data_IF_101859921162
#
_entry.id   IF_101859921162
#
_cell.length_a   1.000
_cell.length_b   1.000
_cell.length_c   1.000
_cell.angle_alpha   90.00
_cell.angle_beta   90.00
_cell.angle_gamma   90.00
#
_symmetry.space_group_name_H-M   'P 1'
#
loop_
_entity.id
_entity.type
_entity.pdbx_description
1 polymer ?
#
# COMPACT_ATOMS: atom_id res chain seq x y z
N UNK A 1 -29.62 -33.09 26.33
CA UNK A 1 -29.55 -32.29 25.27
C UNK A 1 -29.02 -32.35 23.75
N UNK A 2 -29.24 -32.09 22.40
CA UNK A 2 -28.60 -32.82 21.70
C UNK A 2 -27.73 -31.36 21.44
N UNK A 3 -26.60 -31.71 21.07
CA UNK A 3 -25.10 -31.22 20.60
C UNK A 3 -25.06 -30.51 19.19
N UNK A 4 -25.43 -29.17 19.06
CA UNK A 4 -25.34 -28.84 17.32
C UNK A 4 -24.31 -28.20 16.98
N UNK A 5 -23.80 -28.89 16.10
CA UNK A 5 -22.55 -28.95 15.82
C UNK A 5 -22.68 -27.75 14.54
N UNK A 6 -22.00 -26.31 14.61
CA UNK A 6 -21.90 -25.44 13.58
C UNK A 6 -20.56 -25.71 12.84
N UNK A 7 -20.64 -25.84 11.56
CA UNK A 7 -19.37 -26.39 11.04
C UNK A 7 -19.05 -24.97 10.11
N UNK A 8 -18.29 -24.43 10.16
CA UNK A 8 -17.47 -23.32 9.39
C UNK A 8 -16.99 -23.58 8.46
N UNK A 9 -17.19 -23.20 6.91
CA UNK A 9 -15.88 -22.96 5.86
C UNK A 9 -15.46 -21.40 5.83
N UNK A 10 -14.34 -21.41 4.86
CA UNK A 10 -13.68 -20.08 4.82
C UNK A 10 -14.36 -19.27 4.14
N UNK A 11 -14.69 -18.41 3.76
CA UNK A 11 -15.34 -17.44 2.90
C UNK A 11 -14.71 -16.57 2.25
N UNK A 12 -13.41 -16.01 2.49
CA UNK A 12 -12.51 -15.12 2.02
C UNK A 12 -11.51 -14.71 2.62
N UNK A 13 -10.48 -14.82 2.16
CA UNK A 13 -8.95 -14.01 2.56
C UNK A 13 -8.95 -12.95 2.22
N UNK A 14 -8.23 -11.76 2.83
CA UNK A 14 -7.73 -10.97 2.65
C UNK A 14 -6.34 -10.57 2.82
N UNK A 15 -5.70 -10.52 2.15
CA UNK A 15 -3.72 -9.87 2.45
C UNK A 15 -3.42 -8.44 1.86
N UNK A 16 -2.58 -8.01 2.79
CA UNK A 16 -2.11 -6.80 2.27
C UNK A 16 -0.34 -7.41 2.18
N UNK A 17 -0.28 -7.47 0.95
CA UNK A 17 1.46 -7.47 0.58
C UNK A 17 2.16 -6.34 0.15
N UNK A 18 2.92 -6.61 1.11
CA UNK A 18 3.63 -5.26 1.39
C UNK A 18 5.37 -5.92 0.51
N UNK A 19 5.74 -5.27 -0.64
CA UNK A 19 6.67 -5.91 -0.90
C UNK A 19 8.16 -5.18 -0.81
N UNK A 20 8.23 -4.36 0.14
CA UNK A 20 9.51 -3.94 1.11
C UNK A 20 9.63 -5.04 1.64
N UNK A 21 8.61 -6.23 2.17
CA UNK A 21 9.34 -7.37 3.42
C UNK A 21 9.42 -8.66 2.65
N UNK A 22 9.38 -8.91 1.29
CA UNK A 22 9.52 -9.49 0.06
C UNK A 22 10.48 -10.41 0.09
N UNK A 23 11.43 -10.43 0.77
CA UNK A 23 12.68 -11.09 0.70
C UNK A 23 12.39 -11.99 1.92
N UNK A 24 11.99 -12.21 2.76
CA UNK A 24 11.71 -12.79 4.24
C UNK A 24 12.70 -13.07 4.85
N UNK A 25 13.83 -12.16 4.75
CA UNK A 25 14.87 -12.85 5.30
C UNK A 25 15.56 -12.58 6.92
N UNK A 26 14.17 -11.89 7.38
CA UNK A 26 14.27 -11.16 8.86
C UNK A 26 13.64 -11.73 9.59
N UNK A 27 14.51 -12.69 10.90
CA UNK A 27 13.76 -13.69 11.54
C UNK A 27 13.57 -12.93 12.52
N UNK A 28 13.31 -11.28 13.16
CA UNK A 28 12.73 -10.59 14.18
C UNK A 28 11.26 -10.84 13.84
N UNK A 29 10.93 -10.79 12.47
CA UNK A 29 9.65 -10.26 11.35
C UNK A 29 9.02 -11.98 11.97
N UNK A 30 9.75 -13.27 11.73
CA UNK A 30 9.22 -14.73 12.09
C UNK A 30 8.90 -14.84 14.10
N UNK A 31 9.40 -14.14 14.95
CA UNK A 31 8.70 -14.22 16.28
C UNK A 31 7.82 -13.31 16.76
N UNK A 32 7.67 -11.95 16.18
CA UNK A 32 6.59 -11.22 16.08
C UNK A 32 6.66 -10.37 15.26
N UNK A 33 5.59 -10.59 14.04
CA UNK A 33 5.64 -9.31 13.48
C UNK A 33 4.49 -8.30 13.98
N UNK A 34 5.11 -7.34 13.95
CA UNK A 34 4.97 -5.78 13.73
C UNK A 34 4.07 -5.90 12.57
N UNK A 35 2.93 -5.85 12.16
CA UNK A 35 2.08 -5.45 10.95
C UNK A 35 2.02 -3.90 10.86
N UNK A 36 2.35 -3.14 9.76
CA UNK A 36 1.84 -1.83 9.46
C UNK A 36 0.67 -1.57 9.47
N UNK A 37 0.07 -2.64 9.30
CA UNK A 37 -1.77 -2.13 9.52
C UNK A 37 -2.78 -3.11 10.59
N UNK A 38 -3.54 -2.51 11.02
CA UNK A 38 -4.52 -3.25 11.94
C UNK A 38 -6.07 -2.97 11.02
N UNK A 39 -6.73 -4.52 10.44
CA UNK A 39 -7.87 -4.47 9.94
C UNK A 39 -8.59 -4.48 10.80
N UNK A 40 -9.73 -3.92 11.13
CA UNK A 40 -11.42 -3.64 11.81
C UNK A 40 -11.97 -4.29 11.02
N UNK A 41 -13.20 -4.79 11.51
CA UNK A 41 -15.02 -4.66 10.56
C UNK A 41 -15.41 -3.50 11.50
N UNK A 42 -16.28 -2.97 10.43
CA UNK A 42 -17.12 -1.76 10.94
C UNK A 42 -18.56 -2.65 11.93
N UNK A 43 -18.92 -1.58 12.75
CA UNK A 43 -19.76 -1.84 13.55
C UNK A 43 -21.04 -2.45 12.57
N UNK A 44 -21.61 -2.08 11.45
CA UNK A 44 -22.54 -2.74 10.55
C UNK A 44 -22.03 -4.11 10.41
N UNK A 45 -20.22 -4.13 9.55
CA UNK A 45 -20.39 -5.48 9.22
C UNK A 45 -20.00 -6.57 10.36
N UNK A 46 -19.94 -6.20 11.73
CA UNK A 46 -19.64 -6.77 12.78
C UNK A 46 -21.14 -7.63 13.06
N UNK A 47 -22.42 -6.54 13.23
CA UNK A 47 -23.68 -7.33 13.35
C UNK A 47 -23.97 -8.17 12.26
N UNK A 48 -23.62 -7.82 10.78
CA UNK A 48 -24.24 -8.88 9.61
C UNK A 48 -23.36 -9.58 9.87
N UNK A 49 -22.43 -10.07 10.06
CA UNK A 49 -21.17 -11.41 10.14
C UNK A 49 -21.73 -11.75 11.27
N UNK A 50 -22.72 -11.37 12.49
CA UNK A 50 -23.35 -12.11 13.87
C UNK A 50 -24.09 -12.43 13.25
N UNK A 51 -25.62 -11.87 12.64
CA UNK A 51 -26.83 -12.35 11.96
C UNK A 51 -26.25 -13.15 11.13
N UNK A 52 -25.70 -13.47 10.33
CA UNK A 52 -25.12 -14.53 9.46
C UNK A 52 -24.34 -16.00 9.41
N UNK A 53 -24.09 -15.75 11.18
CA UNK A 53 -22.86 -16.69 11.29
C UNK A 53 -21.71 -16.76 10.90
N UNK A 54 -21.43 -15.96 10.38
CA UNK A 54 -19.83 -15.34 10.21
C UNK A 54 -18.91 -15.04 11.13
N UNK A 55 -17.33 -15.54 11.40
CA UNK A 55 -16.82 -15.22 12.06
C UNK A 55 -15.29 -14.47 11.46
N UNK A 56 -14.86 -13.48 11.76
CA UNK A 56 -13.86 -12.52 11.40
C UNK A 56 -12.58 -12.85 12.14
N UNK A 57 -11.23 -13.15 11.77
CA UNK A 57 -9.94 -13.41 11.82
C UNK A 57 -8.99 -12.42 11.21
N UNK A 58 -8.08 -11.45 12.76
CA UNK A 58 -7.24 -11.25 11.90
C UNK A 58 -6.06 -12.20 11.35
N UNK A 59 -5.45 -12.47 10.66
CA UNK A 59 -3.54 -12.62 9.95
C UNK A 59 -2.43 -12.48 10.68
N UNK A 60 -1.90 -12.98 11.40
CA UNK A 60 -0.37 -12.44 12.55
C UNK A 60 0.64 -12.16 11.57
N UNK A 61 0.46 -12.95 10.10
CA UNK A 61 1.64 -13.10 9.63
C UNK A 61 1.55 -12.02 8.07
N UNK A 62 0.18 -11.56 7.50
CA UNK A 62 -0.10 -11.12 6.33
C UNK A 62 -0.59 -10.08 6.75
N UNK A 63 -0.80 -9.26 7.88
CA UNK A 63 -1.66 -7.39 8.02
C UNK A 63 -3.07 -8.13 7.54
N UNK A 64 -3.52 -8.51 7.15
CA UNK A 64 -4.44 -9.17 6.60
C UNK A 64 -5.88 -10.20 7.09
N UNK A 65 -7.11 -10.49 6.97
CA UNK A 65 -8.16 -11.46 7.57
C UNK A 65 -8.28 -12.17 6.99
N UNK A 66 -8.89 -13.38 7.65
CA UNK A 66 -10.21 -14.85 7.12
C UNK A 66 -11.45 -14.04 7.68
N UNK A 67 -12.67 -14.56 6.45
CA UNK A 67 -13.67 -14.56 6.95
C UNK A 67 -14.23 -16.00 7.19
N UNK A 68 -14.65 -16.16 8.21
CA UNK A 68 -15.36 -17.62 8.32
C UNK A 68 -16.81 -17.66 7.96
N UNK A 69 -17.53 -18.33 7.39
CA UNK A 69 -18.83 -18.31 7.29
C UNK A 69 -19.60 -19.64 7.52
N UNK A 70 -20.68 -20.15 8.29
CA UNK A 70 -21.27 -21.41 9.20
C UNK A 70 -22.38 -22.23 8.10
N UNK A 71 -21.57 -23.10 7.39
CA UNK A 71 -22.45 -23.72 6.06
C UNK A 71 -23.07 -25.08 6.48
N UNK A 72 -23.96 -25.33 5.35
CA UNK A 72 -25.11 -26.46 5.96
C UNK A 72 -25.16 -27.36 4.89
N UNK A 73 -24.69 -28.70 4.66
CA UNK A 73 -24.25 -29.43 3.81
C UNK A 73 -23.96 -28.81 2.54
N UNK A 74 -24.13 -29.72 1.50
CA UNK A 74 -23.32 -29.36 0.02
C UNK A 74 -24.25 -29.53 -1.03
N UNK A 75 -23.62 -28.91 -2.41
CA UNK A 75 -24.47 -28.98 -3.19
C UNK A 75 -24.12 -30.07 -4.22
N UNK A 76 -24.58 -29.94 -5.41
CA UNK A 76 -24.88 -31.67 -6.35
C UNK A 76 -23.32 -31.56 -6.63
N UNK A 77 -22.58 -30.56 -7.01
CA UNK A 77 -21.29 -30.40 -6.85
C UNK A 77 -19.72 -30.50 -5.66
N UNK A 78 -20.69 -30.80 -4.62
CA UNK A 78 -20.05 -31.44 -3.27
C UNK A 78 -19.76 -29.76 -2.96
N UNK A 79 -19.75 -28.45 -2.97
CA UNK A 79 -18.95 -27.18 -2.84
C UNK A 79 -20.58 -27.00 -1.30
N UNK A 80 -19.47 -26.54 -0.26
CA UNK A 80 -20.20 -26.13 0.41
C UNK A 80 -21.51 -25.05 0.66
N UNK A 81 -22.47 -25.47 1.42
CA UNK A 81 -23.39 -24.50 0.59
C UNK A 81 -23.59 -23.39 2.21
N UNK A 82 -24.02 -22.16 2.08
CA UNK A 82 -24.04 -20.87 3.34
C UNK A 82 -25.36 -21.32 4.46
N UNK A 83 -24.99 -21.28 5.44
CA UNK A 83 -26.32 -21.63 6.25
C UNK A 83 -27.29 -20.43 5.90
N UNK A 84 -26.61 -19.16 6.36
CA UNK A 84 -27.82 -17.71 6.03
C UNK A 84 -27.77 -17.28 4.66
N UNK A 85 -28.83 -17.31 3.87
CA UNK A 85 -28.69 -17.14 2.54
C UNK A 85 -27.84 -14.88 2.62
N UNK A 86 -27.13 -14.89 1.43
CA UNK A 86 -27.00 -13.42 1.04
C UNK A 86 -27.58 -13.24 0.18
N UNK A 87 -27.65 -11.50 0.25
CA UNK A 87 -28.35 -10.77 -1.19
C UNK A 87 -27.46 -10.06 -1.91
N UNK A 88 -27.81 -9.41 -2.83
CA UNK A 88 -26.76 -8.85 -3.77
C UNK A 88 -26.84 -7.05 -3.36
N UNK A 89 -27.46 -6.85 -2.18
CA UNK A 89 -26.87 -5.64 -1.74
C UNK A 89 -26.32 -6.02 -0.17
N UNK A 90 -25.95 -7.22 0.25
CA UNK A 90 -25.13 -7.57 1.14
C UNK A 90 -23.70 -7.08 1.17
N UNK A 91 -22.63 -6.86 1.94
CA UNK A 91 -21.52 -6.30 1.92
C UNK A 91 -20.57 -6.48 3.20
N UNK A 92 -19.60 -7.06 3.10
CA UNK A 92 -18.37 -6.64 4.34
C UNK A 92 -17.54 -5.56 4.03
N UNK A 93 -17.60 -5.17 5.20
CA UNK A 93 -17.15 -3.36 5.70
C UNK A 93 -15.85 -3.73 6.76
N UNK A 94 -14.64 -3.06 6.12
CA UNK A 94 -13.45 -3.35 6.90
C UNK A 94 -12.80 -1.90 7.02
N UNK A 95 -12.48 -1.36 8.37
CA UNK A 95 -11.53 -0.08 8.59
C UNK A 95 -9.93 -0.66 8.22
N UNK A 96 -9.28 0.09 7.59
CA UNK A 96 -7.47 -0.26 7.77
C UNK A 96 -6.89 0.76 8.49
N UNK A 97 -6.57 0.20 9.63
CA UNK A 97 -5.93 1.35 10.41
C UNK A 97 -4.25 1.34 10.15
N UNK A 98 -3.56 3.08 9.79
CA UNK A 98 -2.10 2.01 10.28
C UNK A 98 -1.76 2.76 11.70
N UNK A 99 -0.54 1.83 11.51
CA UNK A 99 0.61 1.09 13.19
C UNK A 99 1.73 1.76 12.92
N UNK A 100 2.20 1.37 11.31
CA UNK A 100 3.81 2.03 11.27
C UNK A 100 3.47 3.91 10.21
N UNK A 101 3.45 4.98 10.55
CA UNK A 101 3.22 5.64 10.09
C UNK A 101 4.74 5.81 9.34
N UNK A 102 5.87 4.84 9.41
CA UNK A 102 6.93 5.24 8.33
C UNK A 102 6.70 4.89 6.89
N UNK A 103 5.78 3.88 6.65
CA UNK A 103 5.13 2.79 5.48
C UNK A 103 5.46 4.17 4.24
N UNK A 104 5.27 5.55 4.61
CA UNK A 104 5.18 6.25 3.28
C UNK A 104 6.66 6.19 2.77
N UNK A 105 7.65 5.68 3.47
CA UNK A 105 8.91 5.96 3.31
C UNK A 105 9.42 4.71 2.52
N UNK A 106 8.88 3.60 2.54
CA UNK A 106 9.28 2.65 1.86
C UNK A 106 8.80 2.18 0.64
N UNK A 107 7.67 2.52 0.49
CA UNK A 107 6.58 2.33 -0.53
C UNK A 107 6.11 3.25 -1.34
N UNK A 108 5.54 2.98 -2.82
CA UNK A 108 5.28 4.27 -4.08
C UNK A 108 4.22 4.60 -3.60
N UNK A 109 3.91 4.63 -2.00
CA UNK A 109 2.14 5.42 -1.89
C UNK A 109 2.59 6.83 -1.91
N UNK A 110 1.47 7.83 -2.65
CA UNK A 110 1.89 9.10 -2.09
C UNK A 110 1.95 9.64 -0.76
N UNK A 111 3.43 10.49 -0.42
CA UNK A 111 3.98 10.79 1.10
C UNK A 111 2.30 11.66 1.37
N UNK A 112 1.89 12.27 0.65
CA UNK A 112 0.19 13.14 1.23
C UNK A 112 -0.39 12.97 -0.03
N UNK A 113 -1.45 12.26 0.91
CA UNK A 113 -2.75 11.89 0.50
C UNK A 113 -3.66 13.53 0.05
N UNK A 114 -4.42 13.00 -0.79
CA UNK A 114 -5.44 14.51 -0.90
C UNK A 114 -5.92 14.57 0.15
N UNK A 115 -6.02 16.10 0.56
CA UNK A 115 -6.62 16.26 2.07
C UNK A 115 -7.79 16.22 2.56
N UNK A 116 -8.22 15.03 3.21
CA UNK A 116 -9.81 14.85 3.37
C UNK A 116 -10.04 13.46 2.33
N UNK A 117 -8.69 13.08 2.17
CA UNK A 117 -9.42 11.37 0.98
C UNK A 117 -8.68 10.26 2.06
N UNK A 118 -9.08 9.27 1.97
CA UNK A 118 -8.79 7.99 2.41
C UNK A 118 -8.22 6.63 1.12
N UNK A 119 -8.08 5.42 1.30
CA UNK A 119 -7.93 4.87 0.46
C UNK A 119 -8.86 3.80 0.68
N UNK A 120 -9.71 3.48 -0.57
CA UNK A 120 -10.78 2.83 -1.08
C UNK A 120 -10.41 1.47 -2.01
N UNK A 121 -10.95 0.17 -1.44
CA UNK A 121 -10.59 -1.10 -1.91
C UNK A 121 -11.85 -1.85 -2.26
N UNK A 122 -11.68 -2.38 -3.53
CA UNK A 122 -13.48 -2.96 -3.34
C UNK A 122 -13.11 -4.13 -4.45
N UNK A 123 -13.99 -5.20 -4.03
CA UNK A 123 -13.99 -6.30 -5.20
C UNK A 123 -14.90 -6.26 -6.53
N UNK A 124 -15.61 -4.78 -6.91
CA UNK A 124 -16.02 -4.07 -7.68
C UNK A 124 -14.92 -4.16 -8.67
N UNK A 125 -14.00 -4.62 -9.03
CA UNK A 125 -12.30 -4.61 -9.87
C UNK A 125 -12.96 -5.67 -10.93
N UNK A 126 -12.28 -5.09 -12.23
CA UNK A 126 -12.26 -6.22 -13.63
C UNK A 126 -10.92 -6.21 -14.16
N UNK A 127 -10.51 -7.43 -13.47
CA UNK A 127 -9.20 -7.83 -13.89
C UNK A 127 -9.53 -9.65 -14.20
N UNK A 128 -9.68 -9.94 -15.65
CA UNK A 128 -10.02 -10.83 -15.48
C UNK A 128 -9.07 -12.07 -15.85
N UNK A 129 -7.98 -11.49 -16.08
CA UNK A 129 -6.45 -12.44 -16.07
C UNK A 129 -6.28 -12.81 -14.59
N UNK A 130 -6.53 -11.79 -13.52
CA UNK A 130 -6.23 -12.47 -11.90
C UNK A 130 -6.53 -13.98 -11.45
N UNK A 131 -5.63 -14.51 -11.12
CA UNK A 131 -6.11 -15.96 -10.33
C UNK A 131 -6.91 -16.08 -9.00
N UNK A 132 -7.80 -16.43 -9.32
CA UNK A 132 -8.70 -16.34 -7.81
C UNK A 132 -7.79 -16.71 -6.18
N UNK A 133 -7.10 -17.06 -6.43
CA UNK A 133 -5.72 -16.65 -5.51
C UNK A 133 -4.94 -15.91 -5.26
N UNK A 134 -5.06 -14.95 -5.93
CA UNK A 134 -4.61 -13.32 -6.44
C UNK A 134 -4.99 -11.91 -6.95
N UNK A 135 -6.43 -12.11 -6.53
CA UNK A 135 -7.40 -11.08 -6.46
C UNK A 135 -7.00 -10.09 -6.07
N UNK A 136 -6.58 -8.58 -7.14
CA UNK A 136 -6.10 -7.29 -6.62
C UNK A 136 -7.76 -6.66 -6.32
N UNK A 137 -7.58 -6.27 -5.30
CA UNK A 137 -8.70 -5.40 -4.92
C UNK A 137 -8.63 -3.62 -5.53
N UNK A 138 -7.21 -3.41 -5.86
CA UNK A 138 -6.93 -1.77 -6.53
C UNK A 138 -7.44 -1.68 -7.85
N UNK A 139 -7.95 -0.48 -8.47
CA UNK A 139 -8.36 -0.39 -9.68
C UNK A 139 -7.01 -0.54 -10.86
N UNK A 140 -5.87 0.07 -10.23
CA UNK A 140 -4.44 -0.67 -11.15
C UNK A 140 -4.26 -2.32 -10.93
N UNK A 141 -4.27 -2.78 -11.86
CA UNK A 141 -3.59 -4.60 -11.45
C UNK A 141 -2.23 -4.32 -11.06
N UNK A 142 -1.41 -3.38 -11.11
CA UNK A 142 -0.32 -3.17 -10.95
C UNK A 142 -0.17 -3.23 -8.95
N UNK A 143 -1.26 -2.64 -8.06
CA UNK A 143 -0.68 -2.32 -7.55
C UNK A 143 -1.37 -0.95 -6.71
N UNK A 144 -1.55 -1.12 -5.73
CA UNK A 144 -2.27 0.48 -4.35
C UNK A 144 -1.60 1.63 -5.16
N UNK A 145 -2.10 2.41 -6.02
CA UNK A 145 -1.94 4.18 -7.01
C UNK A 145 -3.01 4.98 -6.12
N UNK A 146 -2.07 5.70 -5.55
CA UNK A 146 -2.35 6.88 -4.57
C UNK A 146 -3.57 8.12 -5.64
N UNK A 147 -3.59 7.80 -6.83
CA UNK A 147 -3.86 8.61 -7.53
C UNK A 147 -5.85 7.85 -7.88
N UNK A 148 -5.59 6.89 -7.87
CA UNK A 148 -7.28 5.92 -8.25
C UNK A 148 -7.64 5.36 -6.96
N UNK A 149 -6.84 4.93 -6.09
CA UNK A 149 -7.23 3.84 -5.08
C UNK A 149 -7.69 5.41 -4.27
N UNK A 150 -8.61 6.40 -4.11
CA UNK A 150 -8.72 7.39 -3.09
C UNK A 150 -9.72 7.39 -3.52
N UNK A 151 -10.63 8.02 -2.41
CA UNK A 151 -12.06 8.19 -1.88
C UNK A 151 -12.11 9.16 -1.27
N UNK A 152 -12.87 10.82 -1.22
CA UNK A 152 -13.00 11.51 -0.31
C UNK A 152 -13.80 10.91 0.94
N UNK A 153 -13.78 11.26 2.07
CA UNK A 153 -14.03 10.79 3.54
C UNK A 153 -14.61 12.17 4.05
N UNK A 154 -16.14 11.68 4.91
CA UNK A 154 -16.78 12.42 5.66
C UNK A 154 -16.60 12.21 7.04
N UNK A 155 -17.30 12.99 7.88
CA UNK A 155 -17.53 13.33 9.64
C UNK A 155 -19.12 13.22 9.23
N UNK A 156 -20.10 13.38 10.44
CA UNK A 156 -21.22 13.29 10.23
C UNK A 156 -22.09 15.18 9.69
N UNK A 157 -21.03 16.33 9.95
CA UNK A 157 -21.27 17.23 9.57
C UNK A 157 -20.82 17.16 7.83
N UNK A 158 -21.36 16.88 7.03
CA UNK A 158 -20.85 17.20 5.54
C UNK A 158 -21.65 18.44 5.30
N UNK A 159 -20.41 19.01 4.50
CA UNK A 159 -20.33 20.44 3.89
C UNK A 159 -19.80 20.10 2.21
N UNK A 160 -20.51 21.14 2.10
CA UNK A 160 -20.20 21.34 -0.10
C UNK A 160 -20.62 22.44 -0.36
N UNK A 161 -19.34 23.16 -0.86
CA UNK A 161 -19.66 24.20 -1.60
C UNK A 161 -20.11 24.52 -3.36
N UNK A 162 -20.92 24.75 -3.58
CA UNK A 162 -21.52 24.61 -4.94
C UNK A 162 -21.96 25.94 -5.32
N UNK A 163 -21.02 25.68 -7.11
CA UNK A 163 -21.22 26.68 -7.88
C UNK A 163 -22.56 27.28 -8.26
N UNK A 164 -23.41 27.75 -7.62
CA UNK A 164 -24.56 27.81 -8.18
C UNK A 164 -25.90 28.20 -7.03
N UNK A 165 -26.83 28.88 -6.98
CA UNK A 165 -27.91 29.16 -6.11
C UNK A 165 -28.55 27.93 -6.12
N UNK A 166 -29.22 27.32 -5.02
CA UNK A 166 -29.94 26.15 -4.79
C UNK A 166 -30.79 26.19 -3.45
N UNK A 167 -31.91 25.53 -3.20
CA UNK A 167 -32.74 25.22 -2.44
C UNK A 167 -32.43 24.04 -1.54
N UNK A 168 -32.46 24.34 -0.55
CA UNK A 168 -32.50 22.84 0.15
C UNK A 168 -32.45 21.43 -0.30
N UNK A 169 -34.45 21.73 -0.76
CA UNK A 169 -34.90 20.12 -1.29
C UNK A 169 -34.28 19.97 -2.65
N UNK A 170 -33.56 20.45 -3.21
CA UNK A 170 -32.35 20.43 -4.38
C UNK A 170 -31.06 19.46 -4.25
N UNK A 171 -30.69 19.66 -2.66
CA UNK A 171 -29.80 19.04 -2.79
C UNK A 171 -30.12 17.54 -1.20
N UNK A 172 -29.53 16.36 -1.75
CA UNK A 172 -30.04 15.19 -0.97
C UNK A 172 -28.39 14.27 -0.83
N UNK A 173 -28.08 13.63 -0.02
CA UNK A 173 -26.81 12.70 0.39
C UNK A 173 -27.96 11.37 0.45
N UNK A 174 -27.46 10.51 -0.63
CA UNK A 174 -28.28 9.06 -0.88
C UNK A 174 -27.03 8.27 -0.12
N UNK A 175 -26.98 7.59 1.12
CA UNK A 175 -26.65 6.14 0.98
C UNK A 175 -26.76 5.46 -0.09
N UNK A 176 -25.58 4.71 -0.38
CA UNK A 176 -25.23 3.80 -1.10
C UNK A 176 -25.91 2.35 -0.93
N UNK A 177 -25.57 1.86 0.39
CA UNK A 177 -25.96 0.42 0.38
C UNK A 177 -27.40 0.32 1.17
N UNK A 178 -28.06 1.59 2.10
CA UNK A 178 -29.36 1.67 2.37
C UNK A 178 -30.71 2.21 1.57
N UNK A 179 -29.59 2.67 1.04
CA UNK A 179 -30.82 3.52 -0.27
C UNK A 179 -31.00 4.61 0.54
N UNK A 180 -31.24 4.65 2.25
CA UNK A 180 -31.08 6.33 2.74
C UNK A 180 -30.91 7.49 2.10
N UNK A 181 -31.66 8.49 2.27
CA UNK A 181 -31.35 9.81 2.18
C UNK A 181 -31.97 10.52 3.12
N UNK A 182 -30.64 11.39 2.87
CA UNK A 182 -30.65 12.85 3.86
C UNK A 182 -30.58 14.31 3.26
N UNK A 183 -31.23 15.34 3.38
CA UNK A 183 -32.00 16.41 2.74
C UNK A 183 -30.90 17.30 3.19
N UNK A 184 -30.57 18.60 2.60
CA UNK A 184 -29.39 19.25 3.64
C UNK A 184 -30.48 20.06 4.97
N UNK A 185 -29.43 20.30 5.79
CA UNK A 185 -30.12 20.84 6.84
C UNK A 185 -29.69 22.28 6.77
N UNK A 186 -28.73 22.80 6.38
CA UNK A 186 -28.89 24.18 6.08
C UNK A 186 -28.18 24.26 4.49
N UNK A 187 -28.62 25.47 3.94
CA UNK A 187 -28.44 26.21 2.78
C UNK A 187 -27.98 27.86 2.87
N UNK A 188 -26.75 27.95 2.69
CA UNK A 188 -26.34 29.62 3.04
C UNK A 188 -25.76 29.89 1.47
N UNK A 189 -26.83 31.05 0.71
CA UNK A 189 -26.67 31.70 -0.54
C UNK A 189 -25.53 32.75 -0.70
N UNK A 190 -24.39 33.03 -0.69
CA UNK A 190 -23.43 34.20 -0.96
C UNK A 190 -23.11 34.13 -2.28
N UNK A 191 -23.73 35.36 -3.18
CA UNK A 191 -23.74 35.83 -4.55
C UNK A 191 -24.00 34.23 -5.00
N UNK A 192 -23.74 33.91 -5.98
CA UNK A 192 -23.63 33.03 -6.99
C UNK A 192 -23.23 31.67 -6.26
N UNK A 193 -22.97 31.30 -4.88
CA UNK A 193 -22.62 30.36 -4.67
C UNK A 193 -23.16 29.49 -3.34
N UNK A 194 -23.62 28.44 -3.13
CA UNK A 194 -24.41 27.89 -1.96
C UNK A 194 -23.52 27.16 -1.24
N UNK A 195 -23.32 27.50 0.33
CA UNK A 195 -22.28 26.91 1.16
C UNK A 195 -24.07 25.51 1.42
N UNK A 196 -24.14 24.27 1.29
CA UNK A 196 -24.46 23.20 1.69
C UNK A 196 -23.84 22.21 3.08
N UNK A 197 -25.11 22.16 3.83
CA UNK A 197 -24.26 21.65 5.19
C UNK A 197 -25.53 20.03 5.30
N UNK A 198 -25.57 19.01 6.02
CA UNK A 198 -26.06 18.06 6.44
C UNK A 198 -24.73 17.77 7.46
N UNK A 199 -26.31 16.35 8.01
CA UNK A 199 -25.74 15.52 9.51
C UNK A 199 -26.62 14.30 9.08
N UNK A 200 -25.81 13.90 8.78
CA UNK A 200 -25.23 12.31 9.06
C UNK A 200 -24.96 10.95 9.38
N UNK A 201 -25.53 11.96 11.25
CA UNK A 201 -24.87 10.95 11.76
C UNK A 201 -26.15 9.70 11.97
N UNK A 202 -27.21 10.02 11.45
CA UNK A 202 -28.56 8.83 11.74
C UNK A 202 -27.90 7.64 10.36
N UNK A 203 -26.94 8.12 9.66
CA UNK A 203 -26.89 7.08 8.31
C UNK A 203 -25.80 6.02 9.32
N UNK A 204 -25.68 5.07 8.70
CA UNK A 204 -24.86 3.93 8.52
C UNK A 204 -23.16 4.04 8.09
N UNK A 205 -22.10 3.64 8.25
CA UNK A 205 -20.79 4.38 7.76
C UNK A 205 -20.94 3.38 6.05
N UNK A 206 -20.41 4.25 5.21
CA UNK A 206 -20.32 3.79 3.85
C UNK A 206 -20.21 4.40 2.36
N UNK A 207 -20.22 4.33 1.65
CA UNK A 207 -19.90 5.38 0.42
C UNK A 207 -21.58 6.15 0.25
N UNK A 208 -21.85 7.54 -0.08
CA UNK A 208 -22.34 8.55 -0.16
C UNK A 208 -22.18 8.66 -1.65
N UNK A 209 -23.32 9.52 -1.74
CA UNK A 209 -23.53 10.61 -3.27
C UNK A 209 -24.18 11.59 -2.82
N UNK A 210 -23.42 13.13 -2.95
CA UNK A 210 -23.98 14.18 -3.24
C UNK A 210 -24.78 14.33 -4.32
N UNK A 211 -26.27 14.42 -3.90
CA UNK A 211 -26.90 14.57 -5.99
C UNK A 211 -27.73 16.04 -5.54
N UNK A 212 -27.13 16.94 -6.60
CA UNK A 212 -27.68 18.44 -6.46
C UNK A 212 -28.58 18.46 -7.78
N UNK A 213 -30.02 18.46 -7.85
CA UNK A 213 -31.33 18.77 -8.63
C UNK A 213 -31.18 17.26 -9.46
N UNK A 214 -30.60 15.94 -8.61
CA UNK A 214 -31.03 14.52 -8.82
C UNK A 214 -29.61 13.96 -9.66
N UNK A 215 -28.88 15.47 -9.82
CA UNK A 215 -27.56 14.73 -10.48
C UNK A 215 -26.32 14.80 -9.52
N UNK A 216 -25.52 13.65 -9.85
CA UNK A 216 -24.43 13.08 -8.86
C UNK A 216 -23.53 14.37 -8.82
N UNK A 217 -23.21 15.34 -7.89
CA UNK A 217 -22.34 16.45 -8.18
C UNK A 217 -21.00 15.42 -6.92
N UNK A 218 -21.01 15.06 -5.88
CA UNK A 218 -20.03 14.05 -5.25
C UNK A 218 -19.94 12.64 -4.74
N UNK A 219 -19.22 12.10 -4.65
CA UNK A 219 -19.31 10.69 -4.06
C UNK A 219 -18.28 10.80 -2.88
N UNK A 220 -18.05 10.05 -1.85
CA UNK A 220 -17.37 10.12 -0.37
C UNK A 220 -17.99 8.82 0.10
N UNK A 221 -16.60 8.39 1.22
CA UNK A 221 -16.98 7.66 2.17
C UNK A 221 -17.28 8.23 3.78
N UNK A 222 -18.64 8.18 4.28
CA UNK A 222 -19.22 8.39 4.99
C UNK A 222 -18.36 7.59 6.20
N UNK A 223 -17.48 7.57 7.14
CA UNK A 223 -16.73 7.12 8.66
C UNK A 223 -17.62 6.53 9.54
N UNK A 224 -18.74 7.22 9.82
CA UNK A 224 -19.23 6.96 10.78
C UNK A 224 -18.44 7.59 12.68
N UNK A 225 -18.79 6.73 13.39
CA UNK A 225 -18.08 6.64 14.84
C UNK A 225 -16.36 6.45 14.65
N UNK A 226 -15.83 6.32 13.00
CA UNK A 226 -14.40 6.23 12.84
C UNK A 226 -14.01 7.83 12.79
N UNK A 227 -14.70 8.70 12.29
CA UNK A 227 -14.44 9.55 11.55
C UNK A 227 -12.81 10.48 12.66
N UNK A 228 -12.87 10.44 14.15
CA UNK A 228 -12.28 11.25 14.69
C UNK A 228 -10.80 10.00 14.79
N UNK A 229 -10.68 9.36 14.20
CA UNK A 229 -9.68 8.23 13.84
C UNK A 229 -8.89 8.15 13.04
N UNK A 230 -7.28 7.58 12.78
CA UNK A 230 -6.88 7.81 11.78
C UNK A 230 -6.91 6.47 10.87
N UNK A 231 -8.18 6.67 10.13
CA UNK A 231 -8.66 5.79 9.15
C UNK A 231 -7.64 6.14 7.93
N UNK A 232 -6.98 4.69 7.55
CA UNK A 232 -5.99 5.02 6.26
C UNK A 232 -6.27 4.51 5.22
N UNK A 233 -7.69 3.47 5.41
CA UNK A 233 -8.47 3.12 4.24
C UNK A 233 -9.54 2.54 4.54
N UNK A 234 -10.35 2.04 3.45
CA UNK A 234 -11.76 1.39 3.72
C UNK A 234 -11.45 0.15 2.62
N UNK A 235 -11.48 -1.43 2.93
CA UNK A 235 -12.30 -2.53 2.66
C UNK A 235 -13.50 -2.51 1.99
N UNK A 236 -14.24 -2.55 0.75
CA UNK A 236 -15.23 -2.77 0.65
C UNK A 236 -16.10 -4.30 0.18
N UNK A 237 -15.85 -5.12 0.72
CA UNK A 237 -16.66 -6.74 -0.62
C UNK A 237 -17.71 -6.56 -0.52
N UNK A 238 -18.33 -6.96 -2.04
CA UNK A 238 -20.14 -7.15 -2.00
C UNK A 238 -19.63 -8.46 -1.69
N UNK A 239 -21.51 -9.32 -1.54
CA UNK A 239 -21.60 -10.40 -1.74
C UNK A 239 -22.44 -10.72 -3.12
N UNK A 240 -22.27 -9.91 -3.83
CA UNK A 240 -23.01 -9.56 -4.79
C UNK A 240 -22.90 -11.24 -6.02
N UNK A 241 -23.78 -12.00 -6.73
CA UNK A 241 -23.87 -12.76 -7.80
C UNK A 241 -23.64 -11.86 -8.87
N UNK A 242 -23.51 -10.45 -8.98
CA UNK A 242 -23.57 -10.26 -10.29
C UNK A 242 -22.08 -9.75 -10.24
N UNK A 243 -20.95 -9.70 -9.60
CA UNK A 243 -19.57 -9.26 -9.60
C UNK A 243 -18.95 -10.77 -10.67
N UNK A 244 -17.92 -10.75 -11.39
CA UNK A 244 -16.97 -11.72 -12.34
C UNK A 244 -16.76 -12.79 -11.46
N UNK A 245 -16.73 -13.85 -12.10
CA UNK A 245 -16.94 -15.11 -11.26
C UNK A 245 -15.78 -15.51 -10.37
N UNK A 246 -14.59 -14.97 -10.76
CA UNK A 246 -13.31 -15.15 -9.63
C UNK A 246 -13.43 -14.02 -9.14
N UNK A 247 -13.99 -12.86 -8.98
CA UNK A 247 -14.39 -11.75 -8.24
C UNK A 247 -15.70 -12.12 -6.81
N UNK A 248 -16.60 -12.90 -7.40
CA UNK A 248 -17.61 -13.70 -6.55
C UNK A 248 -16.58 -14.24 -5.18
N UNK A 249 -17.45 -13.93 -4.10
CA UNK A 249 -17.21 -14.54 -2.66
C UNK A 249 -18.51 -15.53 -2.33
N UNK A 250 -19.83 -15.49 -3.04
CA UNK A 250 -20.22 -16.54 -2.69
C UNK A 250 -20.91 -16.49 -4.12
N UNK A 251 -21.59 -17.70 -4.50
CA UNK A 251 -22.02 -18.02 -5.98
C UNK A 251 -23.35 -18.17 -5.92
N UNK A 252 -24.16 -17.85 -7.27
CA UNK A 252 -25.55 -17.35 -7.58
C UNK A 252 -26.70 -18.69 -6.56
N UNK A 253 -26.01 -20.03 -6.65
CA UNK A 253 -26.79 -20.76 -5.96
C UNK A 253 -26.74 -20.77 -4.10
N UNK A 254 -25.54 -19.90 -3.63
CA UNK A 254 -25.23 -19.74 -2.26
C UNK A 254 -23.95 -21.05 -2.09
N UNK A 255 -23.13 -21.24 -2.96
CA UNK A 255 -22.10 -22.29 -2.68
C UNK A 255 -21.37 -21.49 -2.46
N UNK A 256 -20.20 -21.99 -2.10
CA UNK A 256 -19.02 -21.69 -1.31
C UNK A 256 -17.76 -22.46 -2.86
N UNK A 257 -17.06 -22.31 -3.70
CA UNK A 257 -16.43 -23.02 -4.39
C UNK A 257 -15.27 -22.92 -3.94
N UNK A 258 -14.13 -24.45 -3.69
CA UNK A 258 -13.55 -24.94 -2.98
C UNK A 258 -12.06 -24.07 -3.21
N UNK A 259 -12.21 -23.15 -4.47
CA UNK A 259 -10.75 -22.23 -4.47
C UNK A 259 -11.32 -21.04 -4.14
N UNK A 260 -11.54 -20.40 -2.95
CA UNK A 260 -11.78 -19.52 -2.17
C UNK A 260 -11.21 -18.17 -3.05
N UNK A 261 -11.90 -17.29 -3.16
CA UNK A 261 -11.33 -15.50 -3.24
C UNK A 261 -9.97 -15.59 -1.96
N UNK A 262 -8.86 -15.02 -2.66
CA UNK A 262 -7.99 -14.21 -1.95
C UNK A 262 -7.65 -13.34 -2.65
N UNK A 263 -8.21 -12.13 -1.88
CA UNK A 263 -7.89 -10.56 -2.07
C UNK A 263 -6.54 -10.00 -1.75
N UNK A 264 -6.37 -8.92 -2.81
CA UNK A 264 -4.90 -8.41 -2.33
C UNK A 264 -4.86 -7.23 -2.82
N UNK A 265 -4.67 -6.43 -1.60
CA UNK A 265 -4.04 -5.14 -1.16
C UNK A 265 -2.30 -5.19 -1.47
N UNK A 266 -1.63 -4.98 -2.77
CA UNK A 266 -0.20 -4.62 -3.26
C UNK A 266 0.07 -3.16 -2.73
N UNK A 267 0.90 -3.36 -2.11
CA UNK A 267 2.07 -2.03 -1.34
C UNK A 267 3.69 -2.38 -2.20
N UNK A 268 3.98 -1.59 -3.53
CA UNK A 268 4.87 -1.98 -4.01
C UNK A 268 5.84 -0.90 -3.18
N UNK A 269 6.82 -1.69 -3.16
CA UNK A 269 8.21 -1.06 -2.83
C UNK A 269 8.90 0.17 -3.47
N UNK A 270 9.61 1.06 -2.77
CA UNK A 270 9.75 2.59 -3.06
C UNK A 270 10.82 2.34 -4.23
N UNK A 271 10.95 2.83 -5.69
CA UNK A 271 12.45 2.92 -6.42
C UNK A 271 13.00 4.05 -5.45
N UNK A 272 14.83 4.11 -5.45
CA UNK A 272 15.69 4.67 -5.00
C UNK A 272 16.66 5.05 -5.50
N UNK A 273 17.28 6.25 -5.83
CA UNK A 273 18.29 6.42 -5.89
C UNK A 273 19.73 6.87 -4.92
N UNK A 274 21.03 5.70 -4.78
CA UNK A 274 21.93 5.83 -3.82
C UNK A 274 22.48 6.66 -4.10
N UNK A 275 22.73 7.32 -3.54
CA UNK A 275 24.13 8.56 -3.61
C UNK A 275 25.39 8.04 -2.46
N UNK A 276 26.43 7.98 -2.37
CA UNK A 276 27.23 7.71 -2.20
C UNK A 276 28.78 9.36 -1.83
N UNK A 277 28.69 9.85 -1.17
CA UNK A 277 29.48 10.95 -0.73
C UNK A 277 30.47 10.43 0.40
N UNK A 278 31.96 10.48 -0.56
CA UNK A 278 33.15 9.86 0.65
C UNK A 278 33.72 11.03 0.66
N UNK A 279 33.83 11.25 1.89
CA UNK A 279 34.70 12.27 2.34
C UNK A 279 35.96 11.93 2.70
N UNK A 280 37.36 12.43 2.08
CA UNK A 280 38.90 12.13 2.21
C UNK A 280 39.16 12.78 3.74
N UNK A 281 39.68 12.35 4.27
CA UNK A 281 40.86 13.00 5.32
C UNK A 281 41.92 13.56 4.58
N UNK A 282 42.77 14.46 4.86
CA UNK A 282 44.02 14.80 4.15
C UNK A 282 45.35 13.82 4.78
N UNK A 283 45.03 13.18 5.70
CA UNK A 283 45.60 12.00 5.98
C UNK A 283 45.15 10.50 5.65
N UNK A 284 44.00 10.38 4.62
CA UNK A 284 43.80 9.28 4.40
C UNK A 284 44.40 8.27 3.31
N UNK A 285 44.53 7.42 3.38
CA UNK A 285 45.60 6.95 2.23
C UNK A 285 45.63 7.17 0.45
N UNK A 286 43.72 7.34 0.51
CA UNK A 286 43.70 7.78 -0.89
C UNK A 286 44.09 9.40 -1.57
N UNK A 287 43.45 9.72 -0.45
CA UNK A 287 44.04 11.79 -1.02
C UNK A 287 45.60 11.56 -0.59
N UNK A 288 46.25 10.51 0.56
CA UNK A 288 47.82 11.20 0.23
C UNK A 288 48.29 10.48 -1.36
N UNK A 289 47.61 9.24 -2.01
CA UNK A 289 48.20 8.78 -3.08
C UNK A 289 48.17 9.69 -4.08
N UNK A 290 46.80 10.34 -4.36
CA UNK A 290 46.16 11.34 -5.18
C UNK A 290 47.28 12.79 -5.47
N UNK A 291 47.51 12.91 -3.99
CA UNK A 291 48.28 14.54 -3.82
C UNK A 291 49.32 14.06 -4.25
N UNK A 292 49.66 12.99 -4.50
CA UNK A 292 51.59 12.87 -5.14
C UNK A 292 51.05 12.99 -6.90
N UNK A 293 49.94 12.93 -7.50
CA UNK A 293 50.01 12.96 -9.29
C UNK A 293 49.62 14.22 -9.46
N UNK A 294 50.29 14.00 -11.12
CA UNK A 294 50.17 15.46 -11.80
C UNK A 294 48.63 15.33 -11.98
N UNK A 295 47.87 16.87 -12.36
CA UNK A 295 46.55 16.62 -12.26
C UNK A 295 45.59 15.90 -13.98
N UNK A 296 46.50 15.11 -14.68
CA UNK A 296 46.40 14.23 -15.72
C UNK A 296 46.37 13.17 -14.94
N UNK A 297 47.35 12.45 -14.31
CA UNK A 297 47.50 11.26 -13.51
C UNK A 297 46.20 11.22 -12.83
N UNK A 298 45.48 12.35 -12.16
CA UNK A 298 45.09 12.04 -10.70
C UNK A 298 43.42 12.18 -11.59
N UNK A 299 43.18 12.60 -12.70
CA UNK A 299 41.72 12.59 -13.49
C UNK A 299 42.01 10.93 -13.71
N UNK A 300 43.12 10.35 -14.60
CA UNK A 300 43.12 8.94 -14.70
C UNK A 300 43.03 8.25 -13.24
N UNK A 301 43.75 8.15 -12.60
CA UNK A 301 43.23 7.70 -11.15
C UNK A 301 41.81 7.95 -11.11
N UNK A 302 41.40 8.94 -10.74
CA UNK A 302 39.54 9.07 -10.69
C UNK A 302 39.06 8.02 -11.27
N UNK A 303 39.07 7.57 -12.56
CA UNK A 303 38.64 7.00 -13.34
C UNK A 303 38.64 5.71 -13.32
N UNK A 304 39.65 5.17 -12.70
CA UNK A 304 39.71 3.89 -11.97
C UNK A 304 39.44 3.47 -10.50
N UNK A 305 38.60 4.98 -9.65
CA UNK A 305 37.62 4.31 -8.60
C UNK A 305 36.41 3.78 -9.16
N UNK A 306 36.12 3.00 -8.55
CA UNK A 306 34.28 2.48 -9.05
C UNK A 306 33.86 1.87 -7.54
N UNK A 307 32.58 1.94 -7.49
CA UNK A 307 31.96 1.21 -6.23
C UNK A 307 31.02 0.36 -7.16
N UNK A 308 31.38 -1.14 -7.12
CA UNK A 308 31.16 -2.37 -7.57
C UNK A 308 30.09 -2.87 -6.24
N UNK A 309 29.09 -3.73 -6.67
CA UNK A 309 28.35 -4.61 -6.35
C UNK A 309 28.56 -6.17 -6.27
N UNK A 310 28.29 -7.27 -5.44
CA UNK A 310 27.69 -8.30 -5.54
C UNK A 310 26.48 -8.73 -6.45
N UNK A 311 25.76 -7.55 -6.70
CA UNK A 311 24.64 -8.11 -7.68
C UNK A 311 25.18 -7.16 -8.84
N UNK A 312 24.86 -7.59 -9.88
CA UNK A 312 25.43 -7.17 -11.57
C UNK A 312 24.29 -6.29 -12.07
N UNK A 313 23.60 -6.59 -11.52
CA UNK A 313 22.74 -5.34 -11.68
C UNK A 313 22.65 -3.86 -11.44
N UNK A 314 23.30 -3.83 -10.17
CA UNK A 314 23.27 -2.10 -9.30
C UNK A 314 24.50 -2.13 -10.30
N UNK A 315 24.52 -1.13 -10.83
CA UNK A 315 25.73 0.06 -11.09
C UNK A 315 25.70 1.25 -10.62
N UNK A 316 27.25 1.91 -10.48
CA UNK A 316 27.61 3.17 -9.92
C UNK A 316 28.16 3.97 -11.57
N UNK A 317 27.90 5.23 -11.12
CA UNK A 317 28.88 6.06 -11.69
C UNK A 317 29.50 7.08 -10.79
N UNK A 318 30.50 7.62 -11.22
CA UNK A 318 31.04 8.79 -10.62
C UNK A 318 30.06 10.15 -10.92
N UNK A 319 29.30 10.39 -10.49
CA UNK A 319 28.74 11.88 -10.22
C UNK A 319 29.85 13.23 -9.92
N UNK A 320 30.65 13.54 -9.29
CA UNK A 320 31.50 14.89 -9.41
C UNK A 320 32.48 13.96 -8.06
N UNK A 321 33.53 14.65 -8.82
CA UNK A 321 35.30 14.72 -7.92
C UNK A 321 35.28 15.81 -7.52
N UNK A 322 36.19 15.71 -6.02
CA UNK A 322 36.81 17.37 -5.68
C UNK A 322 38.19 16.50 -4.97
N UNK A 323 39.33 17.18 -4.36
CA UNK A 323 40.30 16.86 -3.88
C UNK A 323 39.92 15.78 -2.74
N UNK A 324 39.20 16.56 -1.50
CA UNK A 324 38.82 15.65 -0.48
C UNK A 324 36.95 15.12 -0.61
N UNK A 325 36.68 14.90 -1.80
CA UNK A 325 35.38 14.22 -1.58
C UNK A 325 35.09 13.48 -3.23
N UNK A 326 34.13 12.87 -2.87
CA UNK A 326 34.03 11.67 -4.20
C UNK A 326 32.58 11.23 -4.13
N UNK A 327 31.71 11.74 -5.21
CA UNK A 327 30.03 11.33 -5.30
C UNK A 327 30.14 10.53 -6.07
N UNK A 328 29.39 9.13 -5.92
CA UNK A 328 28.76 7.93 -6.81
C UNK A 328 27.04 8.25 -6.41
N UNK A 329 26.67 7.72 -7.60
CA UNK A 329 25.45 7.47 -7.73
C UNK A 329 25.25 6.13 -8.54
N UNK A 330 23.90 5.32 -8.20
CA UNK A 330 23.51 4.32 -8.68
C UNK A 330 22.80 4.72 -9.75
N UNK A 331 23.20 4.06 -10.97
CA UNK A 331 22.91 4.14 -13.01
C UNK A 331 21.41 3.64 -12.64
N UNK A 332 20.44 3.27 -12.81
CA UNK A 332 19.28 2.41 -12.30
C UNK A 332 18.77 2.91 -10.77
N UNK A 333 17.39 3.23 -10.74
CA UNK A 333 16.56 2.97 -9.12
C UNK A 333 17.00 1.77 -8.87
N UNK A 334 16.67 1.58 -7.74
CA UNK A 334 17.39 0.54 -6.72
C UNK A 334 16.02 0.51 -5.83
N UNK A 335 15.34 -0.86 -5.83
CA UNK A 335 14.16 -1.07 -5.19
C UNK A 335 14.16 -1.29 -3.60
N UNK A 336 13.75 -0.48 -2.81
CA UNK A 336 13.99 -0.65 -1.17
C UNK A 336 13.00 -1.82 -1.16
N UNK A 337 14.60 -2.38 0.24
CA UNK A 337 13.82 -3.93 0.75
C UNK A 337 14.40 -4.03 2.40
N UNK A 338 13.62 -4.52 2.82
CA UNK A 338 14.31 -4.19 4.04
C UNK A 338 15.74 -4.87 4.94
N UNK A 339 16.20 -6.14 3.43
CA UNK A 339 17.58 -6.22 3.63
C UNK A 339 18.24 -6.61 2.21
N UNK A 340 19.23 -6.30 1.77
CA UNK A 340 19.52 -6.19 0.54
C UNK A 340 20.08 -7.70 0.52
N UNK A 341 19.87 -8.13 -0.63
CA UNK A 341 20.48 -9.60 -1.29
C UNK A 341 21.00 -9.42 -2.65
N UNK A 342 22.05 -10.00 -2.97
CA UNK A 342 22.55 -9.92 -4.55
C UNK A 342 20.99 -11.01 -5.09
N UNK A 343 20.34 -10.30 -6.12
CA UNK A 343 19.11 -10.49 -7.25
C UNK A 343 19.91 -11.76 -7.71
N UNK A 344 20.83 -11.79 -8.21
CA UNK A 344 21.88 -12.60 -9.25
C UNK A 344 23.05 -13.46 -8.44
N UNK A 345 23.16 -13.43 -7.27
CA UNK A 345 23.43 -14.65 -6.79
C UNK A 345 22.02 -15.70 -6.33
N UNK A 346 22.69 -17.00 -6.94
CA UNK A 346 21.33 -18.34 -6.68
C UNK A 346 21.12 -18.92 -5.24
N UNK A 347 22.11 -18.20 -4.57
CA UNK A 347 22.38 -18.28 -2.81
C UNK A 347 21.72 -16.85 -1.99
N UNK A 348 20.72 -16.08 -2.65
CA UNK A 348 20.69 -15.14 -2.46
C UNK A 348 21.63 -14.20 -1.27
N UNK A 349 23.14 -14.70 -1.45
CA UNK A 349 24.13 -13.77 -0.71
C UNK A 349 23.61 -12.00 0.33
N UNK A 350 23.86 -11.60 0.84
CA UNK A 350 23.40 -10.77 1.26
C UNK A 350 24.13 -9.31 0.31
N UNK A 351 23.81 -8.48 0.26
CA UNK A 351 24.60 -7.49 -0.83
C UNK A 351 25.06 -7.11 -0.22
N UNK A 352 26.68 -6.88 -1.31
CA UNK A 352 27.97 -6.76 -0.78
C UNK A 352 27.90 -5.30 -2.18
N UNK A 353 28.43 -3.97 -1.11
CA UNK A 353 28.79 -2.78 -1.85
C UNK A 353 30.27 -2.62 -1.78
N UNK A 354 31.19 -2.28 -2.72
CA UNK A 354 32.53 -2.51 -2.05
C UNK A 354 33.02 -1.18 -3.35
N UNK A 355 33.90 0.17 -2.50
CA UNK A 355 34.48 0.85 -2.97
C UNK A 355 36.02 0.21 -3.60
N UNK A 356 36.56 0.36 -4.98
CA UNK A 356 37.20 -0.38 -5.62
C UNK A 356 37.98 0.35 -6.27
N UNK A 357 39.53 -0.03 -6.35
CA UNK A 357 40.42 1.05 -7.54
C UNK A 357 40.39 -0.39 -8.48
N UNK A 358 40.94 0.09 -9.56
CA UNK A 358 41.61 -0.72 -10.64
C UNK A 358 43.36 -0.34 -10.89
N UNK A 359 43.81 -1.01 -10.51
CA UNK A 359 45.41 -0.79 -10.48
C UNK A 359 46.15 -1.74 -11.74
N UNK A 360 46.70 -1.23 -12.69
CA UNK A 360 47.14 -1.52 -13.57
C UNK A 360 47.00 -2.43 -15.10
N UNK A 361 48.12 -3.00 -16.23
CA UNK A 361 47.47 -3.57 -17.16
C UNK A 361 48.07 -4.51 -16.88
N UNK A 362 47.58 -5.87 -16.78
CA UNK A 362 45.64 -5.80 -17.07
C UNK A 362 45.27 -5.69 -15.89
N UNK A 363 43.96 -5.18 -15.66
CA UNK A 363 43.37 -4.83 -14.25
C UNK A 363 43.27 -5.14 -13.57
N UNK A 364 43.85 -5.16 -11.90
CA UNK A 364 44.08 -5.83 -10.75
C UNK A 364 43.08 -4.87 -10.19
N UNK A 365 42.06 -5.35 -9.72
CA UNK A 365 41.12 -4.77 -8.44
C UNK A 365 41.51 -5.05 -7.33
N UNK A 366 41.99 -3.41 -6.84
CA UNK A 366 42.19 -3.46 -5.04
C UNK A 366 41.36 -2.53 -4.59
N UNK A 367 40.98 -3.57 -3.21
CA UNK A 367 39.76 -3.07 -2.47
C UNK A 367 40.06 -1.70 -1.56
N UNK A 368 39.63 -0.73 -1.67
CA UNK A 368 39.82 0.58 -0.80
C UNK A 368 38.75 0.40 0.36
N UNK A 369 37.66 0.07 0.37
CA UNK A 369 36.56 -0.51 1.39
C UNK A 369 35.47 -1.26 0.93
N UNK A 370 35.19 -2.46 1.51
CA UNK A 370 34.45 -3.23 1.40
C UNK A 370 33.29 -2.79 2.16
N UNK A 371 32.21 -3.72 2.15
CA UNK A 371 30.72 -3.32 3.25
C UNK A 371 30.39 -2.20 3.19
N UNK A 372 30.16 -1.33 1.89
CA UNK A 372 29.78 -0.04 2.24
C UNK A 372 27.85 0.21 2.66
N UNK A 373 27.83 0.93 3.67
CA UNK A 373 26.21 0.97 4.09
C UNK A 373 25.21 1.05 3.23
N UNK A 374 24.15 0.49 3.31
CA UNK A 374 23.35 1.25 3.01
C UNK A 374 22.36 2.20 3.46
N UNK A 375 21.27 2.74 2.80
CA UNK A 375 20.83 4.25 2.58
C UNK A 375 19.88 3.84 3.87
N UNK A 376 19.77 4.30 5.14
CA UNK A 376 18.68 4.19 5.69
C UNK A 376 17.16 4.68 5.69
N UNK A 377 15.92 3.91 6.00
CA UNK A 377 14.92 4.35 5.45
C UNK A 377 14.16 5.46 6.50
N UNK A 378 14.71 5.44 7.47
CA UNK A 378 14.44 7.06 8.70
C UNK A 378 14.42 7.88 7.94
N UNK A 379 15.63 8.36 6.86
CA UNK A 379 16.39 9.64 5.92
C UNK A 379 15.77 9.34 4.84
N UNK A 380 15.10 9.04 4.23
CA UNK A 380 14.00 8.83 3.34
C UNK A 380 13.55 10.29 2.91
N UNK A 381 13.58 11.46 2.38
CA UNK A 381 13.01 12.85 2.22
C UNK A 381 12.06 12.27 1.15
N UNK A 382 10.86 12.11 1.59
CA UNK A 382 10.07 11.48 0.43
C UNK A 382 9.03 12.51 -0.76
N UNK A 383 9.34 13.97 0.01
CA UNK A 383 9.16 14.86 -0.51
C UNK A 383 9.63 15.60 -2.25
N UNK A 384 10.72 14.81 -2.37
CA UNK A 384 11.20 15.26 -3.48
C UNK A 384 11.04 14.32 -4.69
N UNK A 385 9.19 13.51 -5.17
CA UNK A 385 9.32 13.16 -6.49
C UNK A 385 9.88 13.73 -7.65
N UNK A 386 10.76 12.61 -8.95
CA UNK A 386 10.00 11.62 -8.59
C UNK A 386 11.61 10.38 -8.37
N UNK A 387 12.78 11.04 -7.71
CA UNK A 387 13.95 10.46 -7.42
C UNK A 387 14.23 10.62 -5.90
N UNK A 388 13.75 10.20 -5.41
CA UNK A 388 14.45 9.73 -4.01
C UNK A 388 15.78 9.82 -3.35
N UNK A 389 16.36 10.45 -3.69
CA UNK A 389 18.33 10.67 -3.00
C UNK A 389 18.13 9.65 -1.72
N UNK A 390 18.73 9.20 -1.61
CA UNK A 390 19.08 8.05 -0.20
C UNK A 390 20.68 8.27 -0.49
N UNK A 391 21.06 9.15 0.57
CA UNK A 391 22.44 9.86 0.24
C UNK A 391 22.85 9.27 1.85
N UNK A 392 24.32 8.37 1.21
CA UNK A 392 25.16 7.96 2.73
C UNK A 392 26.49 8.50 2.26
N UNK A 393 26.88 9.01 3.39
CA UNK A 393 27.98 9.66 4.13
C UNK A 393 28.82 8.87 4.22
N UNK A 394 29.90 8.64 3.65
CA UNK A 394 31.29 7.86 4.10
C UNK A 394 32.52 8.77 4.45
N UNK A 395 33.28 8.50 5.92
CA UNK A 395 34.54 9.61 5.98
C UNK A 395 35.74 8.40 6.14
N UNK A 396 36.56 8.22 5.24
CA UNK A 396 37.84 7.51 5.30
C UNK A 396 39.34 8.51 5.32
#
# INVERSE_FOLDING_TARGET
MATVIVKYSELVTMQVMQLFYSNQICASYQATPKLDFTIVPTAECMAFMKAKNMVFKNTDTTGGFVVMAGTSGKNLAGNDLLRNAVTNADKLSFFMLLQNPALVNFDTLPTQLNAGNIYYFSNQVKDLAAARNNLHLTKNATGVDGNVDQLKKSSANYTFNFAGVITASKAKVKHLLTGAVVTARSVIVQGTQSDITFDLSSLPSGCCQLLINNIVTDTFYFLGSMANQQVFGVIELSLSASLSANYRIVEPDRSLVPARPNYVALFKNRPTVWRYTIQLQTNSPLYLEMAKLTPVQKTDFIKQLAISSNDTTIKFKLASSADLSLVFVSMSNITLFEKYTSSTSATKDPLIITLSKYTKTPAKTAVVKTSLPYPSTAIIDSGSLPTIYSDVFITL
#
